data_IF_184661674941
#
_entry.id   IF_184661674941
#
_cell.length_a   1.000
_cell.length_b   1.000
_cell.length_c   1.000
_cell.angle_alpha   90.00
_cell.angle_beta   90.00
_cell.angle_gamma   90.00
#
_symmetry.space_group_name_H-M   'P 1'
#
loop_
_entity.id
_entity.type
_entity.pdbx_description
1 polymer ?
#
# COMPACT_ATOMS: atom_id res chain seq x y z
N UNK A 1 -32.04 -37.63 14.16
CA UNK A 1 -30.43 -37.42 13.95
C UNK A 1 -29.92 -37.40 12.56
N UNK A 2 -30.45 -36.62 11.93
CA UNK A 2 -30.19 -36.69 10.35
C UNK A 2 -30.16 -34.92 10.14
N UNK A 3 -30.64 -34.31 10.60
CA UNK A 3 -30.30 -32.86 10.51
C UNK A 3 -29.03 -32.04 10.65
N UNK A 4 -28.39 -32.81 11.80
CA UNK A 4 -26.82 -32.38 12.27
C UNK A 4 -26.10 -32.79 10.75
N UNK A 5 -26.14 -33.62 9.84
CA UNK A 5 -25.36 -34.48 8.98
C UNK A 5 -25.67 -33.70 7.61
N UNK A 6 -26.29 -32.55 7.42
CA UNK A 6 -26.22 -32.27 6.26
C UNK A 6 -26.19 -30.83 6.09
N UNK A 7 -26.35 -30.10 7.64
CA UNK A 7 -25.86 -28.81 8.07
C UNK A 7 -24.31 -28.38 7.85
N UNK A 8 -23.36 -29.42 8.67
CA UNK A 8 -22.07 -29.26 8.45
C UNK A 8 -21.27 -29.37 6.86
N UNK A 9 -22.06 -30.02 5.86
CA UNK A 9 -20.98 -29.57 4.59
C UNK A 9 -21.42 -28.39 3.29
N UNK A 10 -22.48 -27.90 4.09
CA UNK A 10 -23.18 -26.66 3.46
C UNK A 10 -22.14 -25.28 3.54
N UNK A 11 -22.00 -25.40 5.10
CA UNK A 11 -20.87 -24.53 5.14
C UNK A 11 -19.56 -24.60 4.58
N UNK A 12 -18.89 -25.77 4.75
CA UNK A 12 -17.83 -26.08 4.26
C UNK A 12 -17.80 -26.08 2.64
N UNK A 13 -18.35 -25.21 2.19
CA UNK A 13 -18.28 -25.18 0.76
C UNK A 13 -18.45 -23.35 0.40
N UNK A 14 -18.51 -22.51 1.21
CA UNK A 14 -19.13 -21.22 1.20
C UNK A 14 -17.48 -20.48 1.53
N UNK A 15 -16.07 -20.73 1.22
CA UNK A 15 -14.81 -19.98 1.25
C UNK A 15 -14.43 -18.89 0.40
N UNK A 16 -15.14 -17.99 0.47
CA UNK A 16 -15.08 -16.99 -0.21
C UNK A 16 -13.75 -16.15 0.40
N UNK A 17 -12.72 -16.32 -0.50
CA UNK A 17 -11.16 -15.57 -0.31
C UNK A 17 -11.58 -14.42 -0.93
N UNK A 18 -12.13 -13.34 0.16
CA UNK A 18 -11.87 -12.03 0.04
C UNK A 18 -9.92 -11.70 -0.23
N UNK A 19 -9.59 -11.66 -1.55
CA UNK A 19 -8.00 -11.29 -1.40
C UNK A 19 -8.69 -9.75 -1.45
N UNK A 20 -7.43 -9.29 -0.72
CA UNK A 20 -7.29 -7.57 -0.69
C UNK A 20 -6.42 -7.68 -2.03
N UNK A 21 -6.86 -6.55 -2.55
CA UNK A 21 -5.90 -5.87 -3.72
C UNK A 21 -4.75 -5.16 -2.77
N UNK A 22 -3.71 -5.18 -3.84
CA UNK A 22 -2.71 -4.23 -3.13
C UNK A 22 -2.71 -3.00 -3.57
N UNK A 23 -2.45 -1.63 -2.57
CA UNK A 23 -2.44 -0.70 -2.65
C UNK A 23 -2.60 0.09 -3.32
N UNK A 24 -3.04 0.67 -4.50
CA UNK A 24 -2.72 1.88 -5.08
C UNK A 24 -1.86 3.28 -5.01
N UNK A 25 -0.42 3.58 -5.65
CA UNK A 25 -0.08 4.53 -5.18
C UNK A 25 -0.93 5.50 -5.58
N UNK A 26 -1.82 5.93 -6.15
CA UNK A 26 -1.97 7.26 -6.39
C UNK A 26 -3.75 7.26 -5.56
N UNK A 27 -4.40 6.45 -5.05
CA UNK A 27 -5.41 6.36 -4.39
C UNK A 27 -5.19 6.21 -3.06
N UNK A 28 -4.44 5.44 -2.52
CA UNK A 28 -4.64 4.95 -1.64
C UNK A 28 -3.00 5.36 -0.41
N UNK A 29 -2.22 5.84 -0.78
CA UNK A 29 -0.96 6.00 -0.72
C UNK A 29 -0.78 7.54 -0.81
N UNK A 30 -0.83 8.00 -2.08
CA UNK A 30 -0.11 9.56 -2.29
C UNK A 30 -1.32 10.30 -1.29
N UNK A 31 -2.56 9.95 -1.03
CA UNK A 31 -3.62 11.09 -0.44
C UNK A 31 -2.93 11.65 0.97
N UNK A 32 -2.52 10.20 1.93
CA UNK A 32 -1.45 9.79 3.15
C UNK A 32 -0.64 10.95 3.28
N UNK A 33 0.08 10.53 1.84
CA UNK A 33 1.68 11.17 2.28
C UNK A 33 1.39 13.01 1.95
N UNK A 34 0.44 13.02 0.84
CA UNK A 34 0.41 14.77 0.98
C UNK A 34 -0.52 15.04 2.29
N UNK A 35 -1.16 14.52 2.74
CA UNK A 35 -1.57 15.06 4.01
C UNK A 35 -0.72 15.29 5.09
N UNK A 36 0.03 13.89 5.46
CA UNK A 36 0.99 14.07 6.78
C UNK A 36 2.71 14.98 6.22
N UNK A 37 2.96 14.67 5.22
CA UNK A 37 5.00 15.04 4.47
C UNK A 37 5.18 15.60 3.94
N UNK A 38 4.23 15.87 2.87
CA UNK A 38 4.28 16.65 1.40
C UNK A 38 4.90 18.14 1.97
N UNK A 39 4.38 18.45 3.16
CA UNK A 39 5.03 19.87 3.58
C UNK A 39 5.90 20.46 4.29
N UNK A 40 6.53 19.25 4.35
CA UNK A 40 7.86 19.22 4.58
C UNK A 40 8.96 18.30 3.41
N UNK A 41 8.58 17.33 2.95
CA UNK A 41 8.96 16.35 1.72
C UNK A 41 8.39 16.51 0.50
N UNK A 42 7.85 16.85 -0.27
CA UNK A 42 6.83 17.15 -1.15
C UNK A 42 7.59 18.50 -2.36
N UNK A 43 6.99 18.63 -3.01
CA UNK A 43 7.12 18.74 -4.72
C UNK A 43 8.16 20.20 -4.28
N UNK A 44 7.41 21.42 -3.61
CA UNK A 44 7.73 22.44 -3.45
C UNK A 44 9.61 22.31 -2.88
N UNK A 45 10.33 23.17 -3.36
CA UNK A 45 11.75 23.19 -3.19
C UNK A 45 12.25 23.89 -1.99
N UNK A 46 11.92 25.08 -1.35
CA UNK A 46 11.68 26.20 -0.44
C UNK A 46 11.15 25.43 0.79
N UNK A 47 10.23 24.75 1.22
CA UNK A 47 9.58 24.04 2.17
C UNK A 47 10.56 22.74 2.64
N UNK A 48 11.43 22.08 1.76
CA UNK A 48 11.70 20.80 1.54
C UNK A 48 12.76 20.77 2.23
N UNK A 49 12.88 19.85 3.61
CA UNK A 49 13.83 19.46 4.56
C UNK A 49 14.63 18.44 4.13
N UNK A 50 16.05 18.47 4.43
CA UNK A 50 17.09 17.08 4.36
C UNK A 50 16.98 17.02 2.81
N UNK A 51 17.00 17.84 1.85
CA UNK A 51 16.59 17.42 0.31
C UNK A 51 15.70 16.06 0.07
N UNK A 52 15.14 15.38 1.22
CA UNK A 52 14.09 14.32 0.82
C UNK A 52 12.98 14.72 -0.05
N UNK A 53 12.42 14.33 -0.94
CA UNK A 53 10.93 14.23 -1.56
C UNK A 53 10.46 12.89 -1.88
N UNK A 54 9.20 12.95 -1.57
CA UNK A 54 8.47 11.54 -1.25
C UNK A 54 7.75 11.48 -2.36
N UNK A 55 6.84 12.53 -3.24
CA UNK A 55 5.98 12.49 -4.05
C UNK A 55 6.98 12.13 -5.34
N UNK A 56 8.38 11.69 -5.42
CA UNK A 56 8.60 11.42 -6.68
C UNK A 56 9.48 10.16 -6.22
N UNK A 57 9.08 8.76 -7.00
CA UNK A 57 9.91 7.75 -6.39
C UNK A 57 11.27 7.45 -6.70
N UNK A 58 11.60 8.19 -7.72
CA UNK A 58 13.17 8.05 -7.76
C UNK A 58 13.94 9.09 -7.15
N UNK A 59 13.48 9.97 -6.53
CA UNK A 59 13.97 10.90 -5.65
C UNK A 59 14.12 10.07 -4.15
N UNK A 60 13.01 9.57 -3.60
CA UNK A 60 12.86 9.22 -2.65
C UNK A 60 13.69 7.94 -2.17
N UNK A 61 13.95 7.06 -3.61
CA UNK A 61 14.98 5.87 -3.48
C UNK A 61 16.01 6.62 -3.77
N UNK A 62 16.73 7.53 -3.99
CA UNK A 62 18.27 8.09 -3.90
C UNK A 62 18.68 8.34 -2.66
N UNK A 63 17.67 9.07 -1.85
CA UNK A 63 17.64 9.32 -0.43
C UNK A 63 18.33 8.10 0.57
N UNK A 64 18.29 7.07 0.13
CA UNK A 64 18.27 6.42 1.26
C UNK A 64 17.95 5.37 2.47
N UNK A 65 16.64 6.50 2.43
CA UNK A 65 15.77 6.48 3.64
C UNK A 65 14.92 5.33 3.06
N UNK A 66 14.33 4.96 1.98
CA UNK A 66 14.03 4.28 1.70
C UNK A 66 14.46 2.62 1.19
N UNK A 67 14.53 1.33 1.60
CA UNK A 67 15.12 0.07 0.96
C UNK A 67 14.08 -0.19 0.08
N UNK A 68 13.94 -0.66 -1.19
CA UNK A 68 13.03 -1.19 -1.81
C UNK A 68 12.85 -2.34 -0.98
N UNK A 69 11.82 -2.77 -0.58
CA UNK A 69 11.59 -3.66 0.43
C UNK A 69 10.92 -5.13 -0.84
N UNK A 70 10.95 -4.41 -1.99
CA UNK A 70 11.00 -6.05 -2.89
C UNK A 70 10.27 -5.63 -4.43
N UNK A 71 11.16 -6.02 -5.05
CA UNK A 71 11.34 -6.16 -7.04
C UNK A 71 9.53 -7.18 -6.72
N UNK A 72 8.44 -6.60 -6.67
CA UNK A 72 7.08 -6.53 -7.08
C UNK A 72 6.93 -5.61 -8.38
N UNK A 73 6.98 -5.91 -9.13
CA UNK A 73 6.66 -5.44 -11.04
C UNK A 73 8.20 -5.10 -11.38
N UNK A 74 8.91 -5.80 -11.71
CA UNK A 74 9.32 -5.84 -12.80
C UNK A 74 8.52 -5.88 -14.27
N UNK A 75 8.28 -4.75 -15.53
CA UNK A 75 7.88 -5.10 -16.21
C UNK A 75 5.94 -4.96 -16.02
#
# INVERSE_FOLDING_TARGET
>A
MILRTIFIPAFMFIGVHVGAADPGFAGDIRPVLSDAFYNCHGPDASARKAKLRLDDRKSAMRSGVLTQSGLQGAI
#
